data_IF_763196314609
#
_entry.id   IF_763196314609
#
_cell.length_a   1.000
_cell.length_b   1.000
_cell.length_c   1.000
_cell.angle_alpha   90.00
_cell.angle_beta   90.00
_cell.angle_gamma   90.00
#
_symmetry.space_group_name_H-M   'P 1'
#
loop_
_entity.id
_entity.type
_entity.pdbx_description
1 polymer ?
#
# COMPACT_ATOMS: atom_id res chain seq x y z
N UNK A 1 11.46 -0.54 -21.16
CA UNK A 1 10.15 0.14 -21.01
C UNK A 1 10.26 0.31 -19.63
N UNK A 2 9.30 1.69 -19.34
CA UNK A 2 9.09 2.51 -18.88
C UNK A 2 7.90 1.80 -17.95
N UNK A 3 7.48 0.71 -16.72
CA UNK A 3 6.44 0.52 -16.54
C UNK A 3 5.80 1.22 -15.16
N UNK A 4 4.40 1.80 -15.01
CA UNK A 4 3.62 2.35 -13.72
C UNK A 4 2.95 1.53 -13.38
N UNK A 5 2.77 1.61 -12.13
CA UNK A 5 1.63 1.02 -11.60
C UNK A 5 0.71 1.99 -10.56
N UNK A 6 -0.40 2.43 -10.92
CA UNK A 6 -1.54 3.66 -9.74
C UNK A 6 -2.42 2.46 -8.98
N UNK A 7 -2.41 2.65 -7.75
CA UNK A 7 -2.65 2.30 -6.67
C UNK A 7 -3.77 3.86 -6.38
N UNK A 8 -4.92 3.62 -6.43
CA UNK A 8 -6.12 4.77 -5.93
C UNK A 8 -6.60 4.68 -4.60
N UNK A 9 -6.06 3.80 -4.07
CA UNK A 9 -6.03 4.21 -2.52
C UNK A 9 -5.00 4.94 -1.42
N UNK A 10 -6.48 5.76 -0.41
CA UNK A 10 -5.63 6.56 0.59
C UNK A 10 -4.94 5.87 1.53
N UNK A 11 -5.92 4.63 2.10
CA UNK A 11 -5.04 3.90 3.36
C UNK A 11 -3.75 3.18 2.61
N UNK A 12 -2.82 3.02 4.02
CA UNK A 12 -1.79 2.17 3.68
C UNK A 12 -1.81 0.94 3.54
N UNK A 13 -3.06 0.05 4.54
CA UNK A 13 -3.69 -1.34 4.23
C UNK A 13 -3.67 -1.61 3.07
N UNK A 14 -4.51 -0.89 2.32
CA UNK A 14 -5.22 -1.46 0.76
C UNK A 14 -3.98 -1.22 -0.12
N UNK A 15 -2.97 -0.36 -0.30
CA UNK A 15 -1.19 -0.30 -0.83
C UNK A 15 -0.84 -1.63 -0.20
N UNK A 16 -0.61 -1.72 1.03
CA UNK A 16 0.53 -3.50 1.31
C UNK A 16 -0.19 -4.49 0.09
N UNK A 17 -1.83 -4.51 0.49
CA UNK A 17 -2.24 -5.73 0.20
C UNK A 17 -1.85 -5.82 -1.48
N UNK A 18 -1.66 -4.72 -2.33
CA UNK A 18 -1.73 -4.75 -3.75
C UNK A 18 0.17 -5.12 -3.80
N UNK A 19 1.18 -5.09 -3.00
CA UNK A 19 2.50 -5.23 -2.75
C UNK A 19 2.40 -6.56 -3.84
N UNK A 20 2.11 -7.77 -3.43
CA UNK A 20 2.35 -8.96 -4.04
C UNK A 20 2.68 -8.76 -5.40
N UNK A 21 1.53 -8.49 -6.06
CA UNK A 21 1.02 -8.26 -7.54
C UNK A 21 1.72 -6.84 -7.82
N UNK A 22 2.54 -6.01 -7.31
CA UNK A 22 3.62 -4.81 -7.85
C UNK A 22 4.53 -5.59 -7.79
N UNK A 23 5.11 -6.42 -7.05
CA UNK A 23 6.22 -7.57 -6.99
C UNK A 23 6.22 -8.41 -8.34
N UNK A 24 5.50 -9.10 -8.92
CA UNK A 24 5.41 -9.75 -10.25
C UNK A 24 5.01 -9.04 -11.26
N UNK A 25 4.51 -7.50 -11.39
CA UNK A 25 4.80 -6.68 -12.51
C UNK A 25 6.03 -6.47 -12.37
N UNK A 26 6.83 -6.09 -11.16
CA UNK A 26 7.85 -6.00 -11.02
C UNK A 26 9.08 -6.83 -11.69
N UNK A 27 8.73 -7.94 -11.94
CA UNK A 27 9.65 -9.06 -12.22
C UNK A 27 9.65 -9.33 -13.78
N UNK A 28 8.38 -9.15 -14.27
CA UNK A 28 8.27 -8.80 -15.86
C UNK A 28 8.77 -7.65 -16.62
N UNK A 29 8.82 -6.53 -15.88
CA UNK A 29 9.07 -5.35 -16.34
C UNK A 29 10.59 -4.48 -15.85
N UNK A 30 10.92 -5.00 -14.60
CA UNK A 30 12.29 -4.28 -14.11
C UNK A 30 11.65 -3.57 -12.74
N UNK A 31 12.29 -3.09 -12.31
CA UNK A 31 12.03 -2.33 -11.38
C UNK A 31 10.60 -0.49 -11.99
N UNK A 32 9.84 -0.57 -11.36
CA UNK A 32 8.52 0.31 -11.57
C UNK A 32 8.37 1.83 -11.16
N UNK A 33 7.48 2.44 -11.57
CA UNK A 33 6.88 3.72 -10.40
C UNK A 33 6.26 2.76 -10.04
N UNK A 34 5.92 3.54 -8.81
CA UNK A 34 4.27 3.14 -8.16
C UNK A 34 4.00 4.64 -8.26
N UNK A 35 2.72 4.84 -8.36
CA UNK A 35 1.99 6.24 -8.44
C UNK A 35 0.90 5.92 -7.43
N UNK A 36 0.41 6.45 -6.32
CA UNK A 36 -0.20 6.39 -5.13
C UNK A 36 -0.81 7.57 -4.91
N UNK A 37 -1.89 7.35 -3.86
CA UNK A 37 -2.82 8.35 -3.48
C UNK A 37 -2.75 8.38 -1.74
N UNK A 38 -1.81 7.73 -1.40
CA UNK A 38 -1.16 7.54 0.40
C UNK A 38 0.31 8.06 0.12
N UNK A 39 0.25 9.06 1.08
CA UNK A 39 1.61 10.25 1.34
C UNK A 39 2.47 9.38 2.09
N UNK A 40 2.21 8.26 3.06
CA UNK A 40 3.32 7.75 3.88
C UNK A 40 4.18 6.16 3.08
N UNK A 41 3.32 5.95 1.86
CA UNK A 41 3.78 4.64 1.14
C UNK A 41 5.34 4.88 0.52
N UNK A 42 5.49 6.11 0.07
CA UNK A 42 7.17 5.89 -0.07
C UNK A 42 8.26 6.13 1.66
N UNK A 43 7.34 5.92 2.73
CA UNK A 43 8.36 5.73 3.44
C UNK A 43 8.36 4.09 4.11
N UNK A 44 7.54 3.54 3.93
CA UNK A 44 7.28 1.92 3.84
C UNK A 44 8.17 1.57 2.74
N UNK A 45 8.24 1.52 1.38
CA UNK A 45 8.73 0.88 0.51
C UNK A 45 10.12 1.22 -0.20
N UNK A 46 10.82 2.45 1.00
CA UNK A 46 12.05 2.86 0.23
C UNK A 46 12.83 2.27 -0.05
N UNK A 47 12.84 0.95 0.41
CA UNK A 47 14.56 -0.07 0.08
C UNK A 47 13.66 -1.02 -0.27
N UNK A 48 12.98 -1.20 -0.82
CA UNK A 48 12.42 -2.11 -1.86
C UNK A 48 12.69 -1.74 -3.29
N UNK A 49 14.15 -2.59 -4.05
CA UNK A 49 14.26 -2.95 -5.07
C UNK A 49 13.19 -2.88 -6.37
N UNK A 50 11.88 -3.72 -6.04
CA UNK A 50 10.70 -3.29 -6.90
C UNK A 50 10.36 -2.03 -7.66
N UNK A 51 10.66 -1.16 -6.93
CA UNK A 51 10.38 0.12 -6.81
C UNK A 51 11.21 1.21 -7.15
N UNK A 52 11.38 1.84 -8.52
CA UNK A 52 12.31 3.00 -8.97
C UNK A 52 12.04 3.88 -8.18
N UNK A 53 10.60 4.49 -8.00
CA UNK A 53 10.01 5.71 -7.46
C UNK A 53 9.16 5.57 -6.83
N UNK A 54 8.21 6.18 -6.22
CA UNK A 54 7.25 6.04 -5.56
C UNK A 54 6.27 7.61 -5.70
N UNK A 55 5.54 7.66 -6.55
CA UNK A 55 4.79 9.34 -7.18
C UNK A 55 3.51 9.31 -5.86
N UNK A 56 3.11 10.30 -5.52
CA UNK A 56 2.32 10.80 -3.89
C UNK A 56 1.75 11.93 -5.50
N UNK A 57 0.67 10.88 -5.66
CA UNK A 57 -0.57 12.08 -6.20
C UNK A 57 -1.14 12.74 -5.22
N UNK A 58 -1.59 14.22 -4.96
CA UNK A 58 -2.10 14.59 -4.07
C UNK A 58 -3.67 14.97 -4.64
N UNK A 59 -4.29 15.90 -3.77
CA UNK A 59 -5.96 16.06 -4.36
C UNK A 59 -6.03 16.78 -5.19
N UNK A 60 -5.05 17.62 -5.09
CA UNK A 60 -5.75 18.12 -7.17
C UNK A 60 -5.72 17.35 -8.33
N UNK A 61 -5.86 16.14 -8.57
CA UNK A 61 -5.87 14.87 -9.55
C UNK A 61 -7.14 13.89 -8.99
N UNK A 62 -8.09 14.30 -8.23
CA UNK A 62 -8.73 13.81 -7.76
C UNK A 62 -10.13 13.93 -8.43
N UNK A 63 -10.81 15.31 -9.01
CA UNK A 63 -12.01 15.56 -9.68
C UNK A 63 -11.84 15.36 -11.48
N UNK A 64 -12.90 15.05 -11.50
CA UNK A 64 -13.21 14.31 -13.10
C UNK A 64 -12.63 15.27 -14.19
N UNK A 65 -12.47 16.64 -13.82
CA UNK A 65 -12.20 17.69 -14.75
C UNK A 65 -10.71 17.63 -14.66
N UNK A 66 -10.04 17.19 -13.67
CA UNK A 66 -8.45 16.96 -13.87
C UNK A 66 -7.97 15.90 -14.86
N UNK A 67 -8.41 15.51 -15.90
CA UNK A 67 -8.38 14.80 -16.56
C UNK A 67 -6.95 15.17 -17.20
N UNK A 68 -7.02 16.28 -18.01
CA UNK A 68 -6.00 16.41 -18.51
C UNK A 68 -4.67 17.05 -17.89
N UNK A 69 -4.71 17.71 -16.59
CA UNK A 69 -3.94 17.68 -15.71
C UNK A 69 -2.89 16.65 -15.47
N UNK A 70 -3.75 15.20 -14.99
CA UNK A 70 -3.24 13.79 -15.12
C UNK A 70 -2.46 13.57 -16.09
N UNK A 71 -3.09 13.58 -17.24
CA UNK A 71 -2.64 13.37 -18.58
C UNK A 71 -0.98 14.04 -18.89
N UNK A 72 -1.27 15.35 -18.50
CA UNK A 72 -0.04 16.20 -18.63
C UNK A 72 1.18 16.23 -17.81
N UNK A 73 0.87 15.69 -16.58
CA UNK A 73 1.77 15.09 -15.46
C UNK A 73 2.35 13.67 -15.76
N UNK A 74 1.28 12.81 -16.32
CA UNK A 74 1.76 11.26 -16.84
C UNK A 74 2.73 11.41 -17.67
N UNK A 75 2.69 12.43 -18.94
CA UNK A 75 3.39 12.66 -20.06
C UNK A 75 4.63 12.71 -19.47
N UNK A 76 5.49 13.45 -18.85
CA UNK A 76 6.32 13.64 -17.84
C UNK A 76 7.30 12.36 -17.87
N UNK A 77 6.65 11.40 -17.45
CA UNK A 77 7.12 10.36 -16.86
C UNK A 77 7.76 9.36 -18.64
N UNK A 78 6.51 9.31 -19.45
CA UNK A 78 6.97 8.60 -20.51
C UNK A 78 6.63 7.29 -20.51
N UNK A 79 5.62 6.79 -19.78
CA UNK A 79 5.62 5.77 -19.51
C UNK A 79 5.20 4.83 -20.54
N UNK A 80 5.68 3.54 -21.14
CA UNK A 80 5.24 2.51 -22.30
C UNK A 80 3.95 1.71 -21.57
N UNK A 81 3.85 1.16 -20.15
CA UNK A 81 2.87 0.52 -19.36
C UNK A 81 2.37 0.82 -18.39
N UNK A 82 1.09 1.27 -18.05
CA UNK A 82 0.62 1.15 -17.17
C UNK A 82 -0.58 0.17 -16.67
N UNK A 83 -0.58 0.09 -14.86
CA UNK A 83 -1.36 -0.96 -14.52
C UNK A 83 -2.06 -0.50 -13.65
N UNK A 84 -3.63 -0.31 -13.62
CA UNK A 84 -4.03 0.55 -13.00
C UNK A 84 -5.32 -0.22 -11.89
N UNK A 85 -5.06 -0.51 -10.66
CA UNK A 85 -5.66 -1.01 -9.80
C UNK A 85 -6.71 -0.36 -9.46
N UNK A 86 -8.04 -0.05 -10.08
CA UNK A 86 -8.88 0.86 -9.43
C UNK A 86 -10.01 0.98 -10.69
N UNK A 87 -11.19 0.38 -10.76
CA UNK A 87 -12.20 0.71 -12.00
C UNK A 87 -12.54 2.14 -12.13
N UNK A 88 -11.36 2.93 -12.93
CA UNK A 88 -11.79 4.55 -12.69
C UNK A 88 -11.64 4.70 -14.21
N UNK A 89 -12.54 5.19 -15.25
CA UNK A 89 -12.79 5.76 -16.47
C UNK A 89 -11.92 6.69 -16.93
N UNK A 90 -11.40 7.80 -16.07
CA UNK A 90 -10.76 9.02 -15.47
C UNK A 90 -9.25 8.25 -15.83
N UNK A 91 -9.10 7.53 -14.81
CA UNK A 91 -7.23 6.80 -14.97
C UNK A 91 -7.09 6.25 -16.22
N UNK A 92 -8.15 5.59 -16.93
CA UNK A 92 -8.05 5.00 -18.11
C UNK A 92 -7.43 6.47 -19.35
N UNK A 93 -8.50 6.79 -19.16
CA UNK A 93 -8.99 8.16 -20.44
C UNK A 93 -7.04 9.17 -20.32
N UNK A 94 -6.95 9.69 -18.92
CA UNK A 94 -5.88 10.48 -18.66
C UNK A 94 -4.22 9.56 -19.31
N UNK A 95 -4.56 7.92 -18.84
CA UNK A 95 -3.33 7.64 -19.69
C UNK A 95 -3.40 7.33 -20.91
N UNK A 96 -4.65 7.35 -21.60
CA UNK A 96 -4.50 6.97 -23.21
C UNK A 96 -4.16 8.70 -23.46
N UNK A 97 -4.49 9.51 -22.90
CA UNK A 97 -4.56 10.85 -23.62
C UNK A 97 -2.90 11.63 -23.26
N UNK A 98 -2.53 10.64 -22.14
CA UNK A 98 -0.82 10.80 -21.80
C UNK A 98 0.16 9.98 -23.26
N UNK A 99 -0.83 9.35 -23.86
CA UNK A 99 -0.28 8.41 -25.13
C UNK A 99 0.73 7.19 -24.59
N UNK A 100 0.75 6.45 -23.31
CA UNK A 100 0.48 5.23 -22.86
C UNK A 100 0.53 4.69 -23.71
N UNK A 101 0.81 3.25 -24.69
CA UNK A 101 0.63 2.01 -25.36
C UNK A 101 -0.28 1.32 -24.37
N UNK A 102 0.20 0.76 -23.48
CA UNK A 102 -0.01 -0.36 -22.83
C UNK A 102 -1.07 -0.20 -21.58
N UNK A 103 -2.30 -0.12 -21.58
CA UNK A 103 -3.32 0.58 -20.55
C UNK A 103 -4.33 -0.81 -20.20
N UNK A 104 -3.34 -1.78 -19.25
CA UNK A 104 -4.30 -2.25 -18.26
C UNK A 104 -5.14 -1.64 -17.19
N UNK A 105 -6.07 -2.30 -17.14
CA UNK A 105 -7.14 -1.46 -16.09
C UNK A 105 -8.04 -2.90 -15.52
N UNK A 106 -8.70 -2.36 -13.96
CA UNK A 106 -9.99 -3.38 -13.97
C UNK A 106 -10.90 -2.87 -14.83
N UNK A 107 -11.69 -3.62 -14.83
CA UNK A 107 -13.02 -4.14 -15.62
C UNK A 107 -13.63 -2.83 -15.10
N UNK A 108 -14.11 -2.41 -16.02
CA UNK A 108 -14.85 -1.05 -15.59
C UNK A 108 -16.81 -1.19 -14.93
N UNK A 109 -16.64 -1.97 -15.56
CA UNK A 109 -18.59 -2.43 -15.82
C UNK A 109 -18.85 -3.93 -14.45
N UNK A 110 -18.14 -4.61 -14.91
CA UNK A 110 -17.89 -5.79 -13.86
C UNK A 110 -18.03 -5.95 -12.18
N UNK A 111 -18.79 -4.88 -11.58
CA UNK A 111 -18.75 -5.32 -10.10
C UNK A 111 -19.20 -6.97 -9.57
N UNK A 112 -18.05 -7.34 -9.54
CA UNK A 112 -18.14 -8.93 -9.07
C UNK A 112 -17.95 -8.27 -7.89
N UNK A 113 -18.90 -9.06 -6.62
CA UNK A 113 -18.26 -9.07 -4.96
C UNK A 113 -17.22 -9.76 -4.56
N UNK A 114 -15.99 -9.13 -5.00
CA UNK A 114 -14.77 -9.86 -5.43
C UNK A 114 -13.89 -9.07 -4.07
N UNK A 115 -13.30 -9.88 -3.62
CA UNK A 115 -12.24 -9.27 -2.26
C UNK A 115 -11.01 -8.73 -2.81
N UNK A 116 -10.86 -7.01 -2.24
CA UNK A 116 -9.64 -6.57 -2.84
C UNK A 116 -8.70 -7.72 -3.42
N UNK A 117 -7.94 -8.40 -2.36
CA UNK A 117 -6.89 -8.98 -2.87
C UNK A 117 -7.43 -10.37 -4.04
N UNK A 118 -8.16 -10.33 -4.46
CA UNK A 118 -9.04 -11.49 -5.34
C UNK A 118 -9.11 -11.03 -6.57
N UNK A 119 -9.35 -9.64 -6.41
CA UNK A 119 -9.62 -8.82 -8.17
C UNK A 119 -7.72 -8.49 -8.63
N UNK A 120 -7.30 -8.37 -7.26
CA UNK A 120 -6.02 -7.99 -7.52
C UNK A 120 -4.82 -9.33 -8.43
N UNK A 121 -5.21 -10.07 -7.22
CA UNK A 121 -4.88 -11.38 -8.16
C UNK A 121 -5.17 -11.48 -9.89
N UNK A 122 -6.46 -11.54 -9.96
CA UNK A 122 -7.47 -12.27 -11.50
C UNK A 122 -6.79 -10.74 -12.21
N UNK A 123 -6.88 -9.97 -11.96
CA UNK A 123 -6.31 -8.74 -13.10
C UNK A 123 -4.48 -9.19 -12.92
N UNK A 124 -3.86 -9.69 -12.33
CA UNK A 124 -2.67 -9.58 -12.23
C UNK A 124 -2.04 -10.65 -13.54
N UNK A 125 -2.72 -11.69 -12.79
CA UNK A 125 -2.96 -13.29 -13.42
C UNK A 125 -3.35 -12.87 -15.10
N UNK A 126 -4.44 -12.35 -15.16
CA UNK A 126 -4.57 -12.00 -16.43
C UNK A 126 -4.17 -11.24 -17.36
N UNK A 127 -3.25 -10.31 -16.47
CA UNK A 127 -2.99 -8.89 -18.12
C UNK A 127 -1.30 -9.51 -17.93
N UNK A 128 -0.63 -10.11 -16.91
CA UNK A 128 0.65 -10.96 -17.11
C UNK A 128 0.13 -12.08 -18.05
N UNK A 129 -0.43 -13.00 -18.18
CA UNK A 129 -0.81 -14.28 -18.62
C UNK A 129 -0.02 -15.44 -17.70
N UNK A 130 0.38 -15.11 -16.26
CA UNK A 130 0.19 -16.44 -15.41
C UNK A 130 -0.70 -16.97 -14.58
N UNK A 131 -0.42 -18.18 -13.96
CA UNK A 131 -1.45 -18.38 -13.20
C UNK A 131 -0.69 -18.34 -11.64
N UNK A 132 -1.51 -19.12 -10.86
CA UNK A 132 -1.18 -19.20 -9.08
C UNK A 132 -0.21 -17.80 -8.75
N UNK A 133 -0.46 -16.62 -9.23
CA UNK A 133 0.03 -15.12 -8.79
C UNK A 133 -0.18 -15.48 -7.01
N UNK A 134 1.20 -15.05 -6.17
CA UNK A 134 1.09 -15.47 -4.38
C UNK A 134 0.07 -13.97 -4.49
N UNK A 135 -0.37 -14.61 -2.78
CA UNK A 135 -1.57 -13.53 -2.46
C UNK A 135 -0.48 -12.74 -1.25
N UNK A 136 0.62 -13.47 -0.82
CA UNK A 136 1.38 -12.90 0.08
C UNK A 136 2.18 -12.02 0.33
N UNK A 137 1.79 -10.53 0.99
CA UNK A 137 2.35 -9.56 0.90
C UNK A 137 3.98 -9.52 1.91
N UNK A 138 5.03 -8.92 1.14
CA UNK A 138 6.58 -9.36 1.42
C UNK A 138 6.63 -7.59 1.50
N UNK A 139 7.44 -6.89 2.84
CA UNK A 139 8.03 -6.22 3.12
C UNK A 139 9.68 -6.06 2.80
N UNK A 140 10.15 -5.48 1.97
CA UNK A 140 11.43 -4.96 2.24
C UNK A 140 11.79 -4.52 3.60
N UNK A 141 12.79 -5.15 4.75
CA UNK A 141 12.98 -4.58 5.93
C UNK A 141 14.98 -4.68 5.99
N UNK A 142 15.40 -3.49 5.81
CA UNK A 142 16.82 -3.29 6.30
C UNK A 142 17.07 -4.07 8.22
N UNK A 143 17.37 -5.26 7.67
CA UNK A 143 17.84 -5.69 8.77
C UNK A 143 18.60 -4.81 9.83
N UNK A 144 19.65 -4.55 9.64
CA UNK A 144 20.58 -3.78 10.16
C UNK A 144 20.12 -2.57 11.17
N UNK A 145 18.69 -2.52 11.25
CA UNK A 145 17.54 -1.49 11.82
C UNK A 145 17.06 -2.70 12.70
N UNK A 146 17.22 -3.44 12.74
CA UNK A 146 16.49 -4.45 13.90
C UNK A 146 17.17 -4.82 15.29
N UNK A 147 18.39 -4.63 15.30
CA UNK A 147 19.49 -4.85 16.69
C UNK A 147 18.60 -3.88 17.80
N UNK A 148 18.49 -2.53 17.17
CA UNK A 148 18.00 -1.88 18.20
C UNK A 148 16.92 -2.14 18.97
N UNK A 149 16.13 -2.74 18.37
CA UNK A 149 14.51 -3.69 18.87
C UNK A 149 15.00 -4.99 19.39
N UNK A 150 16.08 -5.54 19.71
CA UNK A 150 16.54 -6.63 20.54
C UNK A 150 16.92 -6.27 22.13
N UNK A 151 16.20 -5.87 22.64
CA UNK A 151 15.96 -5.15 24.16
C UNK A 151 15.37 -6.34 24.67
N UNK A 152 16.58 -7.05 25.52
CA UNK A 152 16.70 -8.53 26.75
C UNK A 152 15.67 -9.72 26.37
N UNK A 153 15.77 -10.67 26.52
CA UNK A 153 15.40 -11.83 26.63
C UNK A 153 13.92 -12.26 26.96
N UNK A 154 12.92 -11.13 27.16
CA UNK A 154 11.48 -11.11 27.56
C UNK A 154 10.62 -11.49 26.51
N UNK A 155 9.98 -12.27 26.06
CA UNK A 155 8.51 -12.26 25.30
C UNK A 155 8.27 -10.76 25.22
N UNK A 156 8.17 -10.56 23.44
CA UNK A 156 7.89 -9.47 23.08
C UNK A 156 6.49 -9.66 22.70
N UNK A 157 5.49 -8.57 23.06
CA UNK A 157 4.26 -8.54 22.34
C UNK A 157 4.19 -7.01 22.21
N UNK A 158 3.43 -6.89 20.17
CA UNK A 158 3.55 -5.49 19.97
C UNK A 158 1.78 -5.20 19.85
N UNK A 159 1.30 -4.63 20.44
CA UNK A 159 0.51 -3.68 20.54
C UNK A 159 -0.08 -2.49 19.63
N UNK A 160 -1.19 -2.54 18.36
CA UNK A 160 -1.51 -1.76 17.26
C UNK A 160 -2.32 -0.89 18.50
N UNK A 161 -2.30 0.29 18.73
CA UNK A 161 -3.38 0.60 19.52
C UNK A 161 -4.15 1.92 18.45
N UNK A 162 -3.36 2.90 17.58
CA UNK A 162 -4.26 2.86 16.35
C UNK A 162 -5.15 2.26 15.41
N UNK A 163 -6.06 3.09 15.27
CA UNK A 163 -7.05 3.16 14.00
C UNK A 163 -7.17 4.21 13.09
N UNK A 164 -7.77 4.31 12.04
CA UNK A 164 -7.81 5.49 11.07
C UNK A 164 -9.81 6.04 11.51
N UNK A 165 -10.64 5.25 12.09
CA UNK A 165 -11.90 5.24 12.59
C UNK A 165 -12.16 5.61 13.91
N UNK A 166 -12.86 6.43 14.23
CA UNK A 166 -12.91 6.35 15.74
C UNK A 166 -13.98 5.36 16.44
N UNK A 167 -14.65 4.33 15.36
CA UNK A 167 -15.23 3.65 15.92
C UNK A 167 -14.41 2.48 15.86
N UNK A 168 -13.92 1.90 15.52
CA UNK A 168 -12.30 1.18 15.25
C UNK A 168 -11.39 1.32 16.22
N UNK A 169 -11.33 1.97 17.22
CA UNK A 169 -10.65 2.31 18.38
C UNK A 169 -11.17 1.38 19.36
N UNK A 170 -10.10 0.59 20.24
CA UNK A 170 -10.48 -0.19 20.98
C UNK A 170 -10.47 0.51 22.52
N UNK A 171 -9.56 1.29 22.79
CA UNK A 171 -9.42 2.63 23.69
C UNK A 171 -7.87 2.38 24.62
N UNK A 172 -7.44 3.48 24.95
CA UNK A 172 -6.33 3.07 25.47
C UNK A 172 -6.49 2.57 27.11
N UNK A 173 -7.39 2.13 27.36
CA UNK A 173 -7.79 1.69 29.11
C UNK A 173 -7.93 0.56 29.18
N UNK A 174 -8.62 -0.16 27.88
CA UNK A 174 -8.83 -1.41 27.65
C UNK A 174 -7.59 -2.21 27.36
N UNK A 175 -6.28 -0.97 26.44
CA UNK A 175 -4.84 -1.63 26.39
C UNK A 175 -4.16 -2.13 27.79
N UNK A 176 -4.17 -1.08 28.93
CA UNK A 176 -3.70 -0.83 29.95
C UNK A 176 -4.19 -1.99 30.66
N UNK A 177 -5.84 -2.00 30.67
CA UNK A 177 -6.25 -3.49 31.36
C UNK A 177 -5.64 -5.02 30.70
N UNK A 178 -5.00 -4.97 29.81
CA UNK A 178 -4.66 -6.21 28.96
C UNK A 178 -3.46 -6.16 29.29
N UNK A 179 -2.53 -5.43 29.31
CA UNK A 179 -0.99 -5.43 29.88
C UNK A 179 -0.99 -6.00 30.94
N UNK A 180 -1.74 -5.37 31.61
CA UNK A 180 -1.43 -5.25 33.52
C UNK A 180 -2.08 -6.92 33.69
N UNK A 181 -3.14 -7.34 32.99
CA UNK A 181 -3.74 -9.03 32.68
C UNK A 181 -2.59 -10.17 32.23
N UNK A 182 -1.66 -9.32 31.35
CA UNK A 182 -0.78 -10.23 30.50
C UNK A 182 0.25 -10.08 31.80
N UNK A 183 1.10 -9.01 32.21
CA UNK A 183 1.82 -9.11 32.85
C UNK A 183 1.38 -9.94 34.33
N UNK A 184 0.83 -9.98 34.93
CA UNK A 184 -0.25 -10.97 35.72
C UNK A 184 0.14 -12.78 35.82
N UNK A 185 0.64 -13.13 34.03
CA UNK A 185 0.27 -14.62 33.53
C UNK A 185 2.28 -14.89 33.13
N UNK A 186 3.42 -13.85 33.44
CA UNK A 186 4.29 -13.70 32.67
C UNK A 186 4.68 -12.18 32.20
N UNK A 187 6.57 -11.98 32.49
CA UNK A 187 6.97 -11.21 32.12
C UNK A 187 7.42 -10.66 30.74
N UNK A 188 6.48 -9.07 30.21
CA UNK A 188 6.54 -9.53 28.76
C UNK A 188 7.24 -8.15 28.35
N UNK A 189 8.09 -7.78 27.23
CA UNK A 189 8.28 -6.34 27.18
C UNK A 189 7.05 -6.32 25.96
N UNK A 190 6.78 -4.58 26.32
CA UNK A 190 5.32 -4.59 25.12
C UNK A 190 6.08 -3.47 24.53
N UNK A 191 6.05 -3.12 23.29
CA UNK A 191 5.62 -2.14 21.81
C UNK A 191 4.74 -1.67 21.58
N UNK A 192 4.67 -0.57 21.77
CA UNK A 192 3.19 0.01 21.62
C UNK A 192 3.09 0.82 19.79
N UNK A 193 2.22 0.56 19.09
CA UNK A 193 2.61 1.03 17.87
C UNK A 193 1.44 2.14 17.73
N UNK A 194 1.48 3.46 17.70
CA UNK A 194 0.46 4.41 17.15
C UNK A 194 1.08 5.18 16.25
N UNK A 195 -0.46 5.70 15.53
CA UNK A 195 0.09 6.80 14.64
C UNK A 195 0.35 8.25 15.59
N UNK A 196 0.87 9.59 14.90
CA UNK A 196 0.72 10.69 15.57
C UNK A 196 -0.18 11.22 16.61
N UNK A 197 -1.64 10.60 15.78
CA UNK A 197 -3.06 11.44 16.93
C UNK A 197 -3.03 10.78 17.74
N UNK A 198 -1.96 9.51 18.41
CA UNK A 198 -2.46 8.60 19.19
C UNK A 198 -1.47 8.52 20.14
N UNK A 199 -0.07 9.51 20.18
CA UNK A 199 0.84 9.37 20.85
C UNK A 199 0.93 9.86 21.97
N UNK A 200 -0.13 10.81 22.62
CA UNK A 200 -0.47 10.83 24.09
C UNK A 200 -1.24 9.76 24.59
N UNK A 201 -2.25 9.43 24.01
CA UNK A 201 -2.41 7.86 25.11
C UNK A 201 -1.63 6.78 25.20
N UNK A 202 -0.32 6.78 24.00
CA UNK A 202 0.42 5.75 24.15
C UNK A 202 1.48 5.90 25.07
N UNK A 203 1.20 7.45 25.90
CA UNK A 203 2.18 7.99 27.16
C UNK A 203 2.00 7.84 28.41
N UNK A 204 0.41 7.49 28.15
CA UNK A 204 -0.58 6.54 29.39
C UNK A 204 -0.30 5.30 30.09
#
# INVERSE_FOLDING_TARGET
MKTAIFLSYKGLGANLLHLSYCHQISKKFGPISLITLCPNLNKVLKDDPSFKEIIYLDKFYRKFFDIIKLSNFLKQFSFDNIFIFYPSIRYYLSSKLAGIKNIYHYPLFKKKNLHLVQAAKMFTENSLNIENCPTETKISIDHSKIDKYKINNLKKIVLGISSSGPTTKWGYENFIKLIKRLNEMNDFYFYLLCGPNDENNAQK
#
